data_IF_331947334829
#
_entry.id   IF_331947334829
#
_cell.length_a   1.000
_cell.length_b   1.000
_cell.length_c   1.000
_cell.angle_alpha   90.00
_cell.angle_beta   90.00
_cell.angle_gamma   90.00
#
_symmetry.space_group_name_H-M   'P 1'
#
loop_
_entity.id
_entity.type
_entity.pdbx_description
1 polymer ?
#
# COMPACT_ATOMS: atom_id res chain seq x y z
N UNK A 1 7.92 -11.85 18.88
CA UNK A 1 8.86 -11.20 20.07
C UNK A 1 9.54 -10.41 19.50
N UNK A 2 9.89 -9.99 18.10
CA UNK A 2 10.89 -9.02 17.34
C UNK A 2 10.32 -8.04 17.11
N UNK A 3 8.56 -8.13 17.37
CA UNK A 3 8.28 -6.66 17.02
C UNK A 3 7.90 -5.96 17.84
N UNK A 4 7.82 -6.53 19.11
CA UNK A 4 7.58 -5.74 20.19
C UNK A 4 8.83 -5.47 21.06
N UNK A 5 10.32 -5.59 20.60
CA UNK A 5 11.24 -5.40 20.49
C UNK A 5 11.89 -3.92 19.61
N UNK A 6 11.44 -4.02 18.48
CA UNK A 6 11.45 -2.67 17.66
C UNK A 6 10.76 -1.20 18.48
N UNK A 7 9.67 -1.59 18.42
CA UNK A 7 8.74 -0.63 18.82
C UNK A 7 9.37 -0.24 20.28
N UNK A 8 9.80 -0.96 21.10
CA UNK A 8 10.06 -0.25 22.42
C UNK A 8 11.45 0.16 22.19
N UNK A 9 12.68 -0.11 21.56
CA UNK A 9 13.60 0.34 20.88
C UNK A 9 13.65 1.82 20.15
N UNK A 10 12.94 1.67 19.32
CA UNK A 10 12.53 3.14 18.43
C UNK A 10 12.35 4.12 19.92
N UNK A 11 11.04 3.97 20.33
CA UNK A 11 10.47 4.82 21.69
C UNK A 11 11.31 5.29 22.30
N UNK A 12 12.25 4.26 23.28
CA UNK A 12 13.21 4.51 24.03
C UNK A 12 13.97 5.46 23.25
N UNK A 13 14.73 4.99 22.09
CA UNK A 13 15.96 6.28 21.58
C UNK A 13 15.43 7.42 21.21
N UNK A 14 13.90 7.45 21.07
CA UNK A 14 13.24 8.85 20.48
C UNK A 14 13.13 9.70 22.12
N UNK A 15 12.44 9.29 22.83
CA UNK A 15 12.54 9.81 24.30
C UNK A 15 14.02 10.45 24.94
N UNK A 16 15.16 9.38 24.38
CA UNK A 16 16.44 9.36 24.83
C UNK A 16 17.16 10.39 24.24
N UNK A 17 17.40 10.66 23.10
CA UNK A 17 17.92 11.46 22.25
C UNK A 17 16.89 12.72 22.13
N UNK A 18 15.27 12.96 22.83
CA UNK A 18 14.93 14.34 22.79
C UNK A 18 15.44 14.71 24.11
N UNK A 19 15.48 13.57 25.02
CA UNK A 19 16.02 14.47 26.24
C UNK A 19 17.37 14.67 26.39
N UNK A 20 18.33 14.14 25.65
CA UNK A 20 19.58 14.80 25.66
C UNK A 20 19.64 15.82 24.82
N UNK A 21 18.97 15.84 23.33
CA UNK A 21 18.95 17.23 22.96
C UNK A 21 18.25 18.39 23.56
N UNK A 22 17.41 18.50 24.40
CA UNK A 22 16.92 19.20 25.57
C UNK A 22 17.73 19.79 26.44
N UNK A 23 18.49 18.85 27.17
CA UNK A 23 19.12 19.17 27.98
C UNK A 23 21.01 19.83 27.91
N UNK A 24 21.09 19.85 26.69
CA UNK A 24 22.59 19.81 25.71
C UNK A 24 22.02 21.64 25.27
N UNK A 25 20.71 21.65 24.91
CA UNK A 25 20.74 23.07 24.02
C UNK A 25 20.25 24.18 25.20
N UNK A 26 19.24 23.30 26.75
CA UNK A 26 19.37 24.02 27.70
C UNK A 26 20.83 24.58 28.56
N UNK A 27 22.21 23.98 28.27
CA UNK A 27 22.93 24.20 29.10
C UNK A 27 23.86 24.60 28.37
N UNK A 28 24.20 25.21 27.05
CA UNK A 28 25.01 25.39 26.57
C UNK A 28 24.81 27.41 25.78
N UNK A 29 23.38 27.53 25.77
CA UNK A 29 23.15 28.71 24.72
C UNK A 29 22.15 29.74 25.85
N UNK A 30 22.47 30.48 26.71
CA UNK A 30 21.15 30.74 27.21
C UNK A 30 21.72 31.42 28.71
N UNK A 31 22.53 32.84 28.68
CA UNK A 31 21.86 33.93 29.65
C UNK A 31 20.58 34.66 29.36
N UNK A 32 19.49 34.38 30.73
CA UNK A 32 17.93 35.34 30.43
C UNK A 32 17.88 36.14 30.23
N UNK A 33 16.69 35.99 29.43
CA UNK A 33 15.42 35.98 30.04
C UNK A 33 14.38 34.87 28.79
N UNK A 34 14.99 34.31 27.93
CA UNK A 34 14.45 33.68 26.96
C UNK A 34 13.84 32.33 26.87
N UNK A 35 14.95 31.94 28.39
CA UNK A 35 14.18 30.22 28.70
C UNK A 35 13.20 29.49 28.14
N UNK A 36 12.06 30.52 28.99
CA UNK A 36 10.82 29.82 28.42
C UNK A 36 10.38 29.75 27.30
N UNK A 37 10.62 30.05 26.08
CA UNK A 37 10.49 30.50 24.89
C UNK A 37 11.18 29.21 24.38
N UNK A 38 12.93 29.14 24.48
CA UNK A 38 13.18 27.82 24.04
C UNK A 38 12.62 26.54 24.65
N UNK A 39 11.93 26.72 25.86
CA UNK A 39 11.89 25.11 26.19
C UNK A 39 10.41 24.54 25.52
N UNK A 40 9.48 26.07 25.35
CA UNK A 40 8.48 25.69 24.42
C UNK A 40 8.70 25.54 22.96
N UNK A 41 9.26 26.22 22.79
CA UNK A 41 10.16 25.68 20.83
C UNK A 41 10.75 24.11 21.04
N UNK A 42 11.20 23.91 21.64
CA UNK A 42 12.16 22.81 21.93
C UNK A 42 10.93 21.60 22.19
N UNK A 43 9.45 21.85 23.02
CA UNK A 43 8.64 20.86 23.51
C UNK A 43 7.91 20.86 21.94
N UNK A 44 7.39 22.09 21.20
CA UNK A 44 6.79 21.63 20.30
C UNK A 44 7.46 20.84 19.01
N UNK A 45 8.80 21.36 18.56
CA UNK A 45 9.30 20.78 17.47
C UNK A 45 9.26 19.10 18.09
N UNK A 46 9.54 19.14 19.21
CA UNK A 46 9.99 17.31 20.08
C UNK A 46 8.46 16.39 19.23
N UNK A 47 7.39 16.90 19.63
CA UNK A 47 6.25 16.44 19.69
C UNK A 47 5.97 16.78 18.29
N UNK A 48 6.14 17.63 17.48
CA UNK A 48 5.69 17.34 15.98
C UNK A 48 6.68 16.42 15.62
N UNK A 49 7.87 15.80 15.68
CA UNK A 49 9.03 15.49 15.25
C UNK A 49 8.30 13.77 15.47
N UNK A 50 7.76 14.06 17.11
CA UNK A 50 7.64 12.50 17.29
C UNK A 50 6.39 12.16 16.95
N UNK A 51 5.41 12.89 16.64
CA UNK A 51 3.89 12.29 15.81
C UNK A 51 4.35 12.14 14.52
N UNK A 52 5.15 12.95 13.49
CA UNK A 52 5.82 12.05 12.55
C UNK A 52 6.23 10.95 12.53
N UNK A 53 7.18 10.65 12.89
CA UNK A 53 8.04 9.29 12.71
C UNK A 53 6.76 8.34 13.53
N UNK A 54 5.89 8.89 14.24
CA UNK A 54 5.29 7.70 14.86
C UNK A 54 3.75 7.52 13.87
N UNK A 55 3.45 8.17 13.13
CA UNK A 55 2.95 8.05 11.76
C UNK A 55 3.14 7.48 10.45
N UNK A 56 4.35 7.66 10.18
CA UNK A 56 5.54 7.09 9.27
C UNK A 56 5.39 5.84 9.93
N UNK A 57 6.27 5.48 10.61
CA UNK A 57 6.07 3.80 11.34
C UNK A 57 4.76 3.25 11.26
N UNK A 58 3.28 3.81 11.38
CA UNK A 58 2.23 3.34 11.23
C UNK A 58 1.88 3.05 9.87
N UNK A 59 2.22 3.72 9.06
CA UNK A 59 2.08 4.07 7.59
C UNK A 59 2.53 2.69 6.90
N UNK A 60 4.01 2.23 7.21
CA UNK A 60 4.73 1.45 6.63
C UNK A 60 4.74 0.01 7.19
N UNK A 61 3.92 -0.21 8.47
CA UNK A 61 3.98 -1.68 8.47
C UNK A 61 2.23 -2.02 7.78
N UNK A 62 1.74 -1.02 7.74
CA UNK A 62 0.02 -1.17 7.14
C UNK A 62 0.37 -1.32 5.50
N UNK A 63 1.88 -0.93 5.11
CA UNK A 63 1.62 -1.22 3.57
C UNK A 63 2.48 -2.45 3.72
N UNK A 64 3.79 -2.83 4.31
CA UNK A 64 3.87 -3.95 4.67
C UNK A 64 2.95 -5.26 4.72
N UNK A 65 2.39 -5.34 5.56
CA UNK A 65 0.82 -5.95 5.75
C UNK A 65 0.43 -6.48 4.41
N UNK A 66 -0.14 -5.26 3.89
CA UNK A 66 -1.33 -5.29 2.52
C UNK A 66 -0.10 -5.59 1.46
N UNK A 67 1.24 -5.53 1.24
CA UNK A 67 1.82 -6.00 0.36
C UNK A 67 1.85 -7.89 0.43
N UNK A 68 2.18 -7.97 1.61
CA UNK A 68 2.24 -9.92 2.01
C UNK A 68 0.90 -10.46 1.54
N UNK A 69 -0.39 -9.90 1.70
CA UNK A 69 -1.55 -10.54 1.60
C UNK A 69 -1.84 -10.47 -0.10
N UNK A 70 -1.63 -9.59 -0.96
CA UNK A 70 -2.12 -9.15 -1.98
C UNK A 70 -1.31 -9.95 -3.12
N UNK A 71 0.11 -9.53 -2.82
CA UNK A 71 1.04 -10.11 -3.74
C UNK A 71 0.75 -11.35 -3.95
N UNK A 72 0.89 -12.25 -3.36
CA UNK A 72 0.47 -13.53 -3.36
C UNK A 72 -0.88 -14.04 -3.91
N UNK A 73 -1.76 -13.14 -3.59
CA UNK A 73 -3.24 -13.57 -4.10
C UNK A 73 -3.34 -13.45 -5.54
N UNK A 74 -2.36 -11.80 -5.88
CA UNK A 74 -2.36 -11.31 -7.23
C UNK A 74 -1.70 -12.25 -8.26
N UNK A 75 -0.33 -13.11 -7.96
CA UNK A 75 0.28 -13.98 -8.52
C UNK A 75 -0.71 -15.16 -8.52
N UNK A 76 -1.15 -15.86 -8.01
CA UNK A 76 -1.69 -17.12 -7.75
C UNK A 76 -2.97 -16.60 -8.95
N UNK A 77 -3.71 -15.66 -8.87
CA UNK A 77 -4.97 -14.93 -9.81
C UNK A 77 -4.15 -14.95 -11.18
N UNK A 78 -2.92 -14.34 -11.01
CA UNK A 78 -1.97 -14.26 -12.29
C UNK A 78 -1.86 -15.65 -13.14
N UNK A 79 -1.53 -16.30 -12.16
CA UNK A 79 -0.94 -17.99 -13.25
C UNK A 79 -2.35 -18.34 -14.00
N UNK A 80 -3.62 -18.32 -13.19
CA UNK A 80 -4.87 -18.68 -13.43
C UNK A 80 -5.15 -18.47 -14.55
N UNK A 81 -5.29 -16.86 -15.07
CA UNK A 81 -5.45 -16.06 -15.99
C UNK A 81 -4.50 -16.40 -17.35
N UNK A 82 -3.10 -16.76 -16.85
CA UNK A 82 -2.18 -17.24 -18.30
C UNK A 82 -2.81 -18.95 -18.42
N UNK A 83 -3.33 -20.09 -17.39
CA UNK A 83 -3.54 -21.00 -18.13
C UNK A 83 -4.98 -20.80 -18.44
N UNK A 84 -5.81 -20.11 -18.64
CA UNK A 84 -6.90 -19.40 -19.06
C UNK A 84 -6.23 -18.84 -20.74
N UNK A 85 -6.16 -18.56 -20.64
CA UNK A 85 -5.20 -17.37 -21.69
C UNK A 85 -4.73 -19.03 -22.92
N UNK A 86 -3.68 -19.55 -22.65
CA UNK A 86 -3.46 -20.71 -23.07
C UNK A 86 -4.62 -21.41 -23.64
N UNK A 87 -5.10 -22.08 -22.80
CA UNK A 87 -6.29 -22.59 -23.10
C UNK A 87 -6.99 -22.19 -24.42
N UNK A 88 -7.51 -20.92 -24.09
CA UNK A 88 -8.36 -20.30 -24.92
C UNK A 88 -7.69 -20.02 -26.17
N UNK A 89 -6.72 -19.73 -26.46
CA UNK A 89 -6.06 -19.73 -27.54
C UNK A 89 -5.40 -21.10 -28.12
N UNK A 90 -5.13 -21.96 -27.60
CA UNK A 90 -4.78 -23.09 -28.40
C UNK A 90 -6.32 -24.21 -28.79
N UNK A 91 -6.99 -24.11 -27.74
CA UNK A 91 -8.54 -24.93 -28.45
C UNK A 91 -9.44 -23.72 -28.63
N UNK A 92 -9.65 -22.94 -28.29
CA UNK A 92 -11.08 -21.76 -28.82
C UNK A 92 -10.57 -21.04 -29.53
N UNK A 93 -9.00 -20.75 -30.47
CA UNK A 93 -8.53 -19.88 -31.69
C UNK A 93 -8.98 -18.52 -30.78
N UNK A 94 -9.37 -18.24 -29.67
CA UNK A 94 -10.04 -16.62 -29.08
C UNK A 94 -8.51 -16.18 -28.70
N UNK A 95 -8.20 -15.06 -29.46
CA UNK A 95 -6.39 -14.52 -28.84
C UNK A 95 -6.99 -13.11 -28.50
N UNK A 96 -8.05 -12.16 -28.87
CA UNK A 96 -8.13 -11.07 -28.68
C UNK A 96 -8.87 -10.26 -27.36
N UNK A 97 -9.76 -11.45 -26.73
CA UNK A 97 -10.09 -10.89 -25.29
C UNK A 97 -9.66 -11.80 -24.35
N UNK A 98 -8.84 -12.76 -24.82
CA UNK A 98 -8.01 -13.34 -23.76
C UNK A 98 -6.77 -12.83 -23.51
N UNK A 99 -6.19 -12.24 -24.81
CA UNK A 99 -5.02 -11.64 -24.73
C UNK A 99 -5.21 -9.83 -23.80
N UNK A 100 -6.18 -9.45 -23.69
CA UNK A 100 -6.35 -8.43 -22.89
C UNK A 100 -6.43 -8.89 -21.24
N UNK A 101 -7.11 -9.46 -21.17
CA UNK A 101 -7.19 -10.58 -19.78
C UNK A 101 -5.94 -10.79 -19.41
N UNK A 102 -5.03 -11.45 -19.97
CA UNK A 102 -3.97 -11.63 -19.93
C UNK A 102 -2.98 -10.39 -19.23
N UNK A 103 -3.08 -9.64 -20.11
CA UNK A 103 -2.45 -8.28 -19.95
C UNK A 103 -3.02 -7.52 -18.86
N UNK A 104 -4.37 -7.26 -18.23
CA UNK A 104 -5.18 -6.25 -17.36
C UNK A 104 -4.60 -7.49 -16.30
N UNK A 105 -5.03 -8.80 -15.99
CA UNK A 105 -4.18 -9.80 -14.83
C UNK A 105 -3.34 -9.93 -14.24
N UNK A 106 -2.47 -9.97 -15.37
CA UNK A 106 -0.89 -9.91 -15.02
C UNK A 106 -0.15 -8.40 -14.11
N UNK A 107 -0.61 -7.66 -15.04
CA UNK A 107 -0.22 -6.18 -14.41
C UNK A 107 -1.08 -5.90 -12.91
N UNK A 108 -1.88 -6.60 -12.63
CA UNK A 108 -2.22 -6.37 -11.17
C UNK A 108 -0.98 -6.61 -10.23
N UNK A 109 -0.37 -7.58 -10.22
CA UNK A 109 0.46 -8.07 -9.25
C UNK A 109 1.91 -7.28 -10.02
N UNK A 110 2.30 -6.99 -11.04
CA UNK A 110 3.74 -6.16 -11.05
C UNK A 110 3.62 -4.42 -10.72
N UNK A 111 2.32 -4.17 -10.36
CA UNK A 111 1.93 -3.11 -9.86
C UNK A 111 2.12 -2.98 -8.33
N UNK A 112 1.91 -4.50 -7.99
CA UNK A 112 2.09 -4.45 -6.69
C UNK A 112 3.58 -4.57 -6.40
N UNK A 113 4.07 -5.34 -6.94
CA UNK A 113 5.46 -5.85 -6.81
C UNK A 113 6.02 -4.17 -7.31
N UNK A 114 6.01 -3.41 -7.77
CA UNK A 114 6.37 -2.04 -8.53
C UNK A 114 6.46 -1.28 -7.00
N UNK A 115 4.89 -1.08 -6.64
CA UNK A 115 4.83 -0.44 -5.43
C UNK A 115 5.62 -0.64 -4.09
N UNK A 116 6.29 -1.51 -4.20
CA UNK A 116 6.69 -2.08 -2.80
C UNK A 116 8.66 -1.13 -2.96
N UNK A 117 8.92 -0.88 -4.18
CA UNK A 117 9.87 0.09 -4.20
C UNK A 117 9.49 1.28 -5.22
N UNK A 118 8.66 2.01 -4.47
CA UNK A 118 8.03 3.46 -4.86
C UNK A 118 8.75 4.53 -4.30
N UNK A 119 9.26 5.35 -5.12
CA UNK A 119 10.03 6.49 -4.74
C UNK A 119 9.42 7.02 -3.00
N UNK A 120 7.96 7.29 -3.35
CA UNK A 120 7.28 8.52 -2.24
C UNK A 120 6.26 7.09 -1.77
N UNK A 121 5.43 8.07 -0.78
CA UNK A 121 4.19 7.59 -0.53
C UNK A 121 2.94 7.31 -1.65
N UNK A 122 3.19 8.92 -2.39
CA UNK A 122 1.89 8.98 -3.80
C UNK A 122 2.28 8.40 -4.80
N UNK A 123 3.47 7.86 -5.05
CA UNK A 123 3.97 6.89 -6.19
C UNK A 123 3.22 5.59 -5.45
N UNK A 124 4.02 4.97 -4.43
CA UNK A 124 3.16 3.51 -3.62
C UNK A 124 1.65 3.84 -3.81
N UNK A 125 0.87 4.55 -3.73
CA UNK A 125 -0.99 5.09 -3.81
C UNK A 125 -1.13 4.80 -5.14
N UNK A 126 -0.23 5.59 -6.20
CA UNK A 126 -0.50 5.49 -7.55
C UNK A 126 -0.16 4.13 -7.71
N UNK A 127 0.70 3.24 -8.08
CA UNK A 127 0.74 1.95 -8.12
C UNK A 127 -0.17 0.78 -7.44
N UNK A 128 -0.66 1.22 -6.33
CA UNK A 128 -1.95 0.40 -5.67
C UNK A 128 -3.44 0.92 -6.38
N UNK A 129 -3.54 1.97 -7.26
CA UNK A 129 -4.44 2.64 -7.86
C UNK A 129 -4.79 2.46 -9.21
N UNK A 130 -3.72 2.08 -9.94
CA UNK A 130 -3.04 1.01 -11.12
C UNK A 130 -3.64 -0.46 -11.09
N UNK A 131 -3.16 -0.94 -9.88
CA UNK A 131 -3.56 -2.54 -10.37
C UNK A 131 -5.08 -2.78 -9.43
N UNK A 132 -6.07 -1.90 -9.12
CA UNK A 132 -6.83 -1.64 -8.55
C UNK A 132 -7.75 -1.04 -9.82
N UNK A 133 -7.47 -0.60 -11.07
CA UNK A 133 -7.83 -0.83 -12.37
C UNK A 133 -8.28 -1.23 -13.17
N UNK A 134 -6.54 -2.03 -12.94
CA UNK A 134 -6.55 -3.54 -14.08
C UNK A 134 -7.28 -4.66 -13.22
N UNK A 135 -7.29 -4.84 -11.85
CA UNK A 135 -8.24 -5.49 -11.43
C UNK A 135 -10.16 -5.48 -11.59
N UNK A 136 -9.88 -4.02 -11.66
CA UNK A 136 -11.44 -3.74 -12.62
C UNK A 136 -12.06 -4.18 -13.90
N UNK A 137 -10.65 -4.04 -14.43
CA UNK A 137 -10.25 -4.38 -16.75
C UNK A 137 -10.45 -5.98 -16.64
N UNK A 138 -9.81 -6.74 -15.58
CA UNK A 138 -9.93 -8.05 -15.72
C UNK A 138 -11.41 -8.55 -15.19
N UNK A 139 -11.77 -7.56 -14.58
CA UNK A 139 -13.23 -8.39 -14.06
C UNK A 139 -13.82 -7.75 -15.19
N UNK A 140 -14.05 -6.91 -16.68
CA UNK A 140 -15.01 -7.14 -17.16
C UNK A 140 -14.51 -7.81 -18.78
N UNK A 141 -13.26 -8.46 -18.54
CA UNK A 141 -12.92 -8.61 -19.67
C UNK A 141 -13.27 -10.49 -19.80
N UNK A 142 -12.94 -10.87 -18.51
CA UNK A 142 -13.73 -12.24 -17.65
C UNK A 142 -15.25 -12.38 -17.78
N UNK A 143 -15.98 -11.47 -17.69
CA UNK A 143 -17.91 -11.33 -17.75
C UNK A 143 -18.09 -11.41 -19.60
N UNK A 144 -16.71 -10.45 -20.40
CA UNK A 144 -17.18 -10.62 -21.65
C UNK A 144 -17.17 -12.05 -22.48
N UNK A 145 -16.06 -12.74 -22.03
CA UNK A 145 -15.57 -14.16 -22.34
C UNK A 145 -16.51 -15.08 -21.67
N UNK A 146 -17.35 -14.94 -20.56
CA UNK A 146 -18.36 -15.65 -20.22
C UNK A 146 -19.69 -15.29 -21.39
N UNK A 147 -20.22 -14.31 -21.74
CA UNK A 147 -21.26 -13.52 -22.31
C UNK A 147 -21.21 -14.10 -23.81
N UNK A 148 -19.64 -14.32 -24.54
CA UNK A 148 -19.30 -14.49 -25.52
C UNK A 148 -19.14 -16.22 -25.89
N UNK A 149 -19.52 -16.87 -24.85
CA UNK A 149 -19.35 -18.42 -24.85
C UNK A 149 -18.23 -18.88 -24.65
N UNK A 150 -17.35 -18.43 -24.29
CA UNK A 150 -15.83 -19.07 -24.03
C UNK A 150 -15.33 -19.75 -23.31
N UNK A 151 -16.17 -19.45 -21.75
CA UNK A 151 -15.84 -19.62 -20.71
C UNK A 151 -17.19 -20.38 -20.13
N UNK A 152 -17.46 -21.26 -19.62
CA UNK A 152 -18.39 -21.97 -19.04
C UNK A 152 -18.90 -20.79 -17.44
N UNK A 153 -20.12 -21.07 -17.24
CA UNK A 153 -20.80 -20.73 -15.66
C UNK A 153 -20.22 -20.89 -14.69
N UNK A 154 -19.28 -22.24 -14.49
CA UNK A 154 -18.69 -22.60 -13.13
C UNK A 154 -17.09 -21.57 -12.93
N UNK A 155 -16.30 -21.60 -14.47
CA UNK A 155 -15.54 -21.33 -14.62
C UNK A 155 -15.55 -19.48 -14.31
N UNK A 156 -16.45 -18.56 -15.15
CA UNK A 156 -16.98 -17.04 -14.96
C UNK A 156 -16.99 -17.30 -13.40
N UNK A 157 -17.70 -18.08 -12.35
CA UNK A 157 -18.13 -18.06 -11.35
C UNK A 157 -16.51 -18.04 -10.40
N UNK A 158 -15.31 -19.27 -10.61
CA UNK A 158 -14.34 -19.37 -9.59
C UNK A 158 -13.35 -17.84 -10.51
N UNK A 159 -13.00 -17.74 -11.55
CA UNK A 159 -12.53 -15.82 -11.94
C UNK A 159 -13.40 -14.99 -11.27
N UNK A 160 -14.49 -14.88 -11.62
CA UNK A 160 -15.04 -13.64 -10.89
C UNK A 160 -14.71 -13.16 -9.60
N UNK A 161 -15.13 -14.53 -8.42
CA UNK A 161 -15.25 -14.47 -6.95
C UNK A 161 -13.85 -13.86 -6.91
N UNK A 162 -12.50 -14.10 -7.23
CA UNK A 162 -11.09 -14.36 -7.18
C UNK A 162 -10.60 -12.60 -7.65
N UNK A 163 -11.00 -12.60 -8.82
CA UNK A 163 -11.12 -10.88 -9.22
C UNK A 163 -11.80 -9.99 -8.29
N UNK A 164 -12.90 -10.49 -8.03
CA UNK A 164 -13.65 -9.31 -6.79
C UNK A 164 -13.48 -9.08 -5.67
N UNK A 165 -12.49 -10.53 -5.43
CA UNK A 165 -11.62 -10.22 -3.68
C UNK A 165 -10.16 -9.27 -3.71
N UNK A 166 -9.91 -9.64 -4.77
CA UNK A 166 -8.86 -8.81 -5.01
C UNK A 166 -9.11 -7.40 -4.97
N UNK A 167 -10.45 -7.01 -6.03
CA UNK A 167 -10.79 -5.43 -6.20
C UNK A 167 -11.23 -5.00 -4.76
N UNK A 168 -12.14 -5.58 -3.93
CA UNK A 168 -12.14 -5.51 -2.96
C UNK A 168 -10.79 -4.97 -1.52
N UNK A 169 -10.14 -5.86 -1.83
CA UNK A 169 -8.95 -5.78 -0.92
C UNK A 169 -8.22 -4.61 -1.42
N UNK A 170 -7.92 -4.35 -2.65
CA UNK A 170 -7.17 -3.20 -3.32
C UNK A 170 -7.30 -1.86 -2.70
N UNK A 171 -9.39 -1.44 -2.99
CA UNK A 171 -10.07 -0.69 -2.44
C UNK A 171 -10.06 -0.80 -1.21
N UNK A 172 -10.20 -1.18 -0.43
CA UNK A 172 -9.73 -0.95 0.83
C UNK A 172 -8.27 -0.39 1.71
N UNK A 173 -7.23 -0.93 0.58
CA UNK A 173 -6.11 -0.62 1.06
C UNK A 173 -6.01 0.67 0.40
N UNK A 174 -6.00 1.22 -0.68
CA UNK A 174 -6.31 2.40 -1.66
C UNK A 174 -6.90 3.61 -0.90
N UNK A 175 -8.15 3.04 -0.12
CA UNK A 175 -8.74 4.06 0.53
C UNK A 175 -8.13 4.20 2.40
N UNK A 176 -7.99 3.29 3.00
CA UNK A 176 -7.10 3.61 3.98
C UNK A 176 -5.60 4.56 3.85
N UNK A 177 -5.24 4.19 2.99
CA UNK A 177 -3.70 4.88 2.67
C UNK A 177 -4.26 6.49 2.34
N UNK A 178 -5.29 6.70 1.32
CA UNK A 178 -5.46 8.11 1.16
C UNK A 178 -6.42 8.97 2.29
N UNK A 179 -7.17 8.19 3.27
CA UNK A 179 -7.40 8.57 4.89
C UNK A 179 -6.57 9.17 5.73
N UNK A 180 -5.29 8.07 5.69
CA UNK A 180 -3.70 8.31 6.06
C UNK A 180 -3.38 9.98 5.72
N UNK A 181 -3.13 9.89 4.43
CA UNK A 181 -2.42 10.98 3.44
C UNK A 181 -3.48 12.82 3.86
N UNK A 182 -4.77 12.49 4.23
CA UNK A 182 -5.39 13.57 4.10
C UNK A 182 -5.43 13.54 5.59
N UNK A 183 -5.13 12.87 6.77
CA UNK A 183 -5.08 13.81 8.15
C UNK A 183 -3.97 14.36 8.94
N UNK A 184 -2.91 13.87 7.86
CA UNK A 184 -0.98 14.45 7.51
C UNK A 184 -1.96 15.68 7.35
N UNK A 185 -2.36 16.02 6.42
CA UNK A 185 -2.33 17.34 5.57
C UNK A 185 -3.07 18.56 6.33
N UNK A 186 -4.25 18.29 7.28
CA UNK A 186 -5.23 18.54 8.40
C UNK A 186 -4.25 19.31 9.50
N UNK A 187 -3.45 18.29 9.68
CA UNK A 187 -2.37 19.47 11.04
C UNK A 187 -1.07 19.76 10.78
N UNK A 188 -0.75 20.30 9.32
CA UNK A 188 0.53 20.73 8.82
C UNK A 188 -0.47 22.57 8.13
N UNK A 189 -0.51 23.74 9.28
CA UNK A 189 -0.44 24.33 8.61
C UNK A 189 0.93 25.70 9.58
#
# INVERSE_FOLDING_TARGET
LASFACTYLASFACTYLASFACTYLANSVCTLPHKLACVYLASFACVSLASSACTYGCVLKTLVMASRILGPKAESFALKVISLYKRLTEVKRECVLSKQLLRSGTSIGANLAEGVYAQSEADFISKYRIALKEANESAYWIRLLYKSGYISQKEYADYHSECSELVRMLAAAVRKMEEKGNAGKRYGV
#
